data_IF_945357761987
#
_entry.id   IF_945357761987
#
_cell.length_a   1.000
_cell.length_b   1.000
_cell.length_c   1.000
_cell.angle_alpha   90.00
_cell.angle_beta   90.00
_cell.angle_gamma   90.00
#
_symmetry.space_group_name_H-M   'P 1'
#
loop_
_entity.id
_entity.type
_entity.pdbx_description
1 polymer ?
#
# COMPACT_ATOMS: atom_id res chain seq x y z
N UNK A 1 -18.35 -5.11 -6.53
CA UNK A 1 -17.87 -4.38 -5.82
C UNK A 1 -16.42 -5.76 -4.75
N UNK A 2 -17.22 -5.86 -4.34
CA UNK A 2 -16.40 -7.28 -3.23
C UNK A 2 -15.95 -7.92 -3.69
N UNK A 3 -15.72 -8.93 -5.33
CA UNK A 3 -15.26 -10.11 -5.54
C UNK A 3 -13.61 -9.69 -6.01
N UNK A 4 -13.59 -8.40 -6.54
CA UNK A 4 -11.88 -8.16 -6.94
C UNK A 4 -11.02 -8.34 -5.86
N UNK A 5 -11.72 -7.65 -4.65
CA UNK A 5 -10.68 -7.44 -3.88
C UNK A 5 -10.66 -9.03 -3.17
N UNK A 6 -11.49 -9.27 -2.57
CA UNK A 6 -11.41 -10.73 -2.47
C UNK A 6 -10.92 -11.84 -3.17
N UNK A 7 -10.65 -12.16 -4.50
CA UNK A 7 -10.06 -12.72 -5.65
C UNK A 7 -8.84 -12.53 -5.57
N UNK A 8 -7.90 -11.02 -4.79
CA UNK A 8 -6.89 -10.73 -5.11
C UNK A 8 -6.18 -10.77 -3.42
N UNK A 9 -7.06 -11.47 -2.55
CA UNK A 9 -6.75 -11.77 -1.08
C UNK A 9 -6.70 -12.60 -0.81
N UNK A 10 -6.08 -13.65 -1.84
CA UNK A 10 -6.31 -15.20 -1.26
C UNK A 10 -5.10 -15.67 -0.51
N UNK A 11 -4.42 -14.88 -0.03
CA UNK A 11 -3.40 -14.98 0.89
C UNK A 11 -3.76 -13.73 1.66
N UNK A 12 -4.42 -13.75 3.25
CA UNK A 12 -4.85 -12.88 3.87
C UNK A 12 -4.05 -12.04 4.17
N UNK A 13 -2.61 -11.87 4.07
CA UNK A 13 -1.66 -10.81 4.84
C UNK A 13 -1.56 -9.61 3.71
N UNK A 14 -1.91 -9.16 2.30
CA UNK A 14 -1.81 -7.93 1.65
C UNK A 14 -3.08 -7.14 1.62
N UNK A 15 -4.22 -7.87 1.70
CA UNK A 15 -5.45 -7.50 1.90
C UNK A 15 -5.37 -5.91 1.67
N UNK A 16 -5.24 -5.23 3.53
CA UNK A 16 -5.02 -3.74 3.23
C UNK A 16 -3.80 -2.89 2.33
N UNK A 17 -3.35 -3.41 2.01
CA UNK A 17 -2.11 -2.95 0.69
C UNK A 17 -2.97 -2.99 -0.61
N UNK A 18 -4.21 -3.83 -0.67
CA UNK A 18 -5.16 -4.04 -1.76
C UNK A 18 -6.27 -2.75 -1.70
N UNK A 19 -6.34 -2.46 -0.36
CA UNK A 19 -7.55 -1.48 0.25
C UNK A 19 -7.16 0.06 -0.39
N UNK A 20 -6.03 -0.22 0.39
CA UNK A 20 -4.96 1.33 0.51
C UNK A 20 -4.89 1.71 -0.99
N UNK A 21 -4.03 0.34 -2.22
CA UNK A 21 -4.08 1.01 -3.34
C UNK A 21 -5.22 1.04 -4.26
N UNK A 22 -6.57 0.60 -3.75
CA UNK A 22 -7.55 0.44 -4.45
C UNK A 22 -8.01 2.08 -4.18
N UNK A 23 -8.38 2.55 -2.53
CA UNK A 23 -8.73 3.77 -2.23
C UNK A 23 -8.12 4.83 -3.21
N UNK A 24 -7.00 4.76 -3.62
CA UNK A 24 -6.17 5.71 -4.44
C UNK A 24 -6.48 5.84 -5.87
N UNK A 25 -6.64 4.30 -5.92
CA UNK A 25 -6.99 4.76 -7.78
C UNK A 25 -8.69 4.73 -7.77
N UNK A 26 -9.41 5.42 -6.79
CA UNK A 26 -10.96 5.10 -6.36
C UNK A 26 -11.21 6.66 -7.25
N UNK A 27 -11.69 6.21 -8.55
CA UNK A 27 -11.86 7.56 -9.33
C UNK A 27 -14.01 7.50 -9.68
N UNK A 28 -14.17 6.28 -8.76
CA UNK A 28 -15.91 5.97 -9.27
C UNK A 28 -16.49 5.30 -10.13
N UNK A 29 -15.33 5.52 -11.21
CA UNK A 29 -15.52 4.35 -12.69
C UNK A 29 -14.51 3.57 -13.11
N UNK A 30 -14.88 2.34 -12.55
CA UNK A 30 -14.37 1.09 -12.98
C UNK A 30 -13.06 0.75 -13.15
N UNK A 31 -12.54 -0.50 -12.41
CA UNK A 31 -11.12 -0.94 -11.90
C UNK A 31 -10.29 -1.56 -13.61
N UNK A 32 -9.75 -0.17 -13.95
CA UNK A 32 -9.26 -1.19 -15.37
C UNK A 32 -8.17 -2.14 -14.87
N UNK A 33 -7.31 -2.13 -13.80
CA UNK A 33 -6.44 -3.08 -13.87
C UNK A 33 -6.17 -4.39 -12.79
N UNK A 34 -5.71 -5.31 -13.04
CA UNK A 34 -5.67 -6.11 -12.01
C UNK A 34 -4.70 -5.20 -11.40
N UNK A 35 -4.74 -4.95 -10.13
CA UNK A 35 -3.81 -5.16 -9.18
C UNK A 35 -3.06 -6.03 -8.91
N UNK A 36 -2.14 -6.92 -9.57
CA UNK A 36 -1.08 -7.80 -9.90
C UNK A 36 -0.38 -8.03 -8.43
N UNK A 37 -1.00 -9.12 -8.05
CA UNK A 37 -0.17 -9.43 -6.38
C UNK A 37 1.56 -9.52 -6.59
N UNK A 38 1.82 -9.35 -7.58
CA UNK A 38 3.66 -9.33 -7.98
C UNK A 38 4.14 -8.07 -7.37
N UNK A 39 3.40 -6.91 -8.02
CA UNK A 39 4.03 -5.71 -7.26
C UNK A 39 3.63 -4.71 -5.89
N UNK A 40 2.89 -6.06 -4.88
CA UNK A 40 2.24 -5.41 -3.95
C UNK A 40 3.95 -4.99 -2.75
N UNK A 41 4.45 -5.67 -2.86
CA UNK A 41 5.75 -5.28 -2.07
C UNK A 41 6.34 -3.98 -2.21
N UNK A 42 6.58 -3.87 -3.67
CA UNK A 42 6.89 -2.63 -4.37
C UNK A 42 6.21 -1.28 -3.57
N UNK A 43 4.60 -1.70 -3.78
CA UNK A 43 3.84 -0.48 -3.19
C UNK A 43 4.10 -0.16 -1.84
N UNK A 44 3.78 -1.35 -1.32
CA UNK A 44 3.87 -1.62 0.11
C UNK A 44 5.56 -0.45 0.81
N UNK A 45 6.33 -0.81 0.07
CA UNK A 45 7.43 -0.08 0.39
C UNK A 45 7.60 1.59 0.07
N UNK A 46 6.79 1.68 -0.62
CA UNK A 46 6.68 3.29 -1.55
C UNK A 46 5.66 3.76 -0.28
N UNK A 47 4.60 2.98 0.59
CA UNK A 47 3.82 3.41 1.26
C UNK A 47 4.82 3.90 2.85
N UNK A 48 5.39 2.83 3.03
CA UNK A 48 6.43 3.02 4.10
C UNK A 48 7.15 4.28 4.12
N UNK A 49 7.62 4.34 2.88
CA UNK A 49 8.40 5.46 2.80
C UNK A 49 8.28 6.62 2.66
N UNK A 50 6.77 6.65 1.77
CA UNK A 50 5.70 8.22 1.81
C UNK A 50 5.62 8.17 3.56
N UNK A 51 4.94 7.59 4.08
CA UNK A 51 4.95 7.73 5.29
C UNK A 51 6.05 8.10 6.64
N UNK A 52 7.28 7.62 6.13
CA UNK A 52 8.63 7.71 7.13
C UNK A 52 9.22 9.32 6.27
N UNK A 53 8.93 9.71 5.05
CA UNK A 53 9.43 10.72 5.08
C UNK A 53 8.67 12.61 4.97
N UNK A 54 7.18 12.32 5.42
CA UNK A 54 6.09 13.15 5.99
C UNK A 54 6.48 13.73 6.93
N UNK A 55 6.63 14.54 6.69
CA UNK A 55 6.62 16.09 7.87
C UNK A 55 5.56 16.24 9.06
N UNK A 56 4.84 15.39 8.62
CA UNK A 56 4.12 15.06 10.40
C UNK A 56 4.22 13.86 10.93
N UNK A 57 5.15 13.35 10.38
CA UNK A 57 5.63 11.99 10.94
C UNK A 57 7.36 12.76 11.70
N UNK A 58 6.47 12.30 13.08
CA UNK A 58 7.51 13.13 14.85
C UNK A 58 8.30 11.49 14.74
N UNK A 59 8.45 10.63 14.20
CA UNK A 59 9.50 9.48 14.74
C UNK A 59 10.15 8.98 13.62
N UNK A 60 10.19 9.81 12.35
CA UNK A 60 10.98 9.81 11.28
C UNK A 60 12.56 9.64 11.91
N UNK A 61 13.08 10.71 12.38
CA UNK A 61 14.07 11.06 13.00
C UNK A 61 14.89 9.14 14.02
N UNK A 62 14.27 9.18 14.71
CA UNK A 62 14.13 8.09 15.23
C UNK A 62 14.26 6.57 14.70
N UNK A 63 13.34 6.50 13.92
CA UNK A 63 13.43 5.44 12.59
C UNK A 63 14.71 5.25 11.92
N UNK A 64 15.05 6.83 11.00
CA UNK A 64 16.48 6.25 10.65
C UNK A 64 17.77 6.44 11.07
N UNK A 65 17.80 7.01 12.73
CA UNK A 65 18.89 6.27 13.44
C UNK A 65 19.06 4.97 13.78
N UNK A 66 17.87 3.93 13.77
CA UNK A 66 17.81 3.18 14.17
C UNK A 66 18.50 1.76 13.06
N UNK A 67 17.59 2.33 11.65
CA UNK A 67 18.29 1.85 10.63
C UNK A 67 18.13 3.00 9.86
N UNK A 68 19.81 2.87 9.60
CA UNK A 68 20.17 3.75 8.59
C UNK A 68 20.18 3.32 7.30
N UNK A 69 19.18 3.59 6.16
CA UNK A 69 19.16 3.39 5.06
C UNK A 69 20.45 3.18 4.12
#
# INVERSE_FOLDING_TARGET
MSNLIWYNCWYGYDCDMFAIKYMEYWNRATLTHSLTEDKIHIYRLSVVVNLLMNEANNVKDKVIQACPL
#
